data_IF_847613519774
#
_entry.id   IF_847613519774
#
_cell.length_a   1.000
_cell.length_b   1.000
_cell.length_c   1.000
_cell.angle_alpha   90.00
_cell.angle_beta   90.00
_cell.angle_gamma   90.00
#
_symmetry.space_group_name_H-M   'P 1'
#
loop_
_entity.id
_entity.type
_entity.pdbx_description
1 polymer ?
#
# COMPACT_ATOMS: atom_id res chain seq x y z
N UNK A 1 -6.55 -13.44 23.14
CA UNK A 1 -5.58 -14.14 22.00
C UNK A 1 -4.25 -13.38 22.34
N UNK A 2 -3.16 -14.10 22.45
CA UNK A 2 -1.72 -13.71 23.18
C UNK A 2 -1.25 -12.28 22.11
N UNK A 3 -0.94 -11.49 22.89
CA UNK A 3 -0.29 -10.00 22.77
C UNK A 3 1.00 -10.28 21.84
N UNK A 4 1.07 -10.93 20.44
CA UNK A 4 2.31 -11.68 19.64
C UNK A 4 2.75 -9.78 19.63
N UNK A 5 4.14 -9.57 19.19
CA UNK A 5 4.87 -8.39 18.88
C UNK A 5 4.44 -8.28 16.89
N UNK A 6 4.50 -7.52 16.53
CA UNK A 6 5.06 -7.36 14.99
C UNK A 6 6.08 -8.14 14.49
N UNK A 7 7.11 -8.34 14.99
CA UNK A 7 8.51 -9.23 15.33
C UNK A 7 8.29 -10.11 15.31
N UNK A 8 7.48 -10.78 16.27
CA UNK A 8 7.63 -12.49 16.39
C UNK A 8 6.05 -13.20 15.46
N UNK A 9 5.23 -12.15 14.68
CA UNK A 9 3.97 -12.93 13.55
C UNK A 9 4.98 -12.69 12.36
N UNK A 10 5.63 -11.92 11.94
CA UNK A 10 7.05 -11.93 10.61
C UNK A 10 7.54 -12.95 10.60
N UNK A 11 8.13 -12.86 11.88
CA UNK A 11 9.19 -14.38 11.90
C UNK A 11 8.49 -15.23 11.57
N UNK A 12 7.35 -15.98 12.15
CA UNK A 12 6.56 -16.80 12.46
C UNK A 12 6.23 -17.24 11.12
N UNK A 13 6.01 -16.35 10.10
CA UNK A 13 5.42 -16.17 9.02
C UNK A 13 6.64 -16.46 7.80
N UNK A 14 7.58 -15.39 7.52
CA UNK A 14 8.90 -15.67 6.93
C UNK A 14 10.09 -16.35 7.12
N UNK A 15 10.30 -16.77 8.24
CA UNK A 15 11.52 -17.34 9.27
C UNK A 15 11.29 -18.70 9.36
N UNK A 16 10.55 -18.93 10.50
CA UNK A 16 10.71 -20.13 10.85
C UNK A 16 10.15 -21.24 10.18
N UNK A 17 9.06 -21.08 9.19
CA UNK A 17 8.46 -22.58 8.61
C UNK A 17 9.52 -22.98 7.19
N UNK A 18 11.07 -22.19 7.70
CA UNK A 18 12.12 -22.15 6.53
C UNK A 18 13.24 -22.26 7.31
N UNK A 19 13.36 -22.72 8.49
CA UNK A 19 14.47 -22.67 9.65
C UNK A 19 15.34 -21.85 9.70
N UNK A 20 15.08 -20.64 9.07
CA UNK A 20 16.03 -19.32 8.93
C UNK A 20 15.95 -19.00 10.23
N UNK A 21 17.14 -18.97 10.90
CA UNK A 21 17.72 -18.50 11.76
C UNK A 21 18.63 -17.16 11.67
N UNK A 22 18.57 -16.40 13.18
CA UNK A 22 19.51 -15.75 13.05
C UNK A 22 21.03 -15.61 12.71
N UNK A 23 21.45 -16.65 12.46
CA UNK A 23 23.15 -16.53 12.12
C UNK A 23 22.73 -17.00 10.26
N UNK A 24 21.88 -17.32 9.84
CA UNK A 24 21.82 -17.59 8.27
C UNK A 24 21.14 -15.93 8.11
N UNK A 25 20.60 -15.20 9.09
CA UNK A 25 20.10 -13.82 8.23
C UNK A 25 21.43 -12.56 8.28
N UNK A 26 22.40 -13.15 9.85
CA UNK A 26 23.93 -12.55 9.63
C UNK A 26 24.99 -12.57 8.49
N UNK A 27 24.35 -14.23 8.00
CA UNK A 27 25.42 -14.42 6.79
C UNK A 27 24.89 -13.96 5.52
N UNK A 28 23.70 -14.06 4.90
CA UNK A 28 23.03 -13.26 4.39
C UNK A 28 23.58 -11.60 4.29
N UNK A 29 22.88 -10.87 4.87
CA UNK A 29 23.82 -9.58 5.20
C UNK A 29 25.42 -9.14 5.40
N UNK A 30 25.82 -10.12 5.74
CA UNK A 30 27.36 -10.13 5.17
C UNK A 30 27.64 -10.14 3.93
N UNK A 31 27.06 -11.52 3.22
CA UNK A 31 27.07 -11.24 2.31
C UNK A 31 26.53 -10.13 1.06
N UNK A 32 26.03 -9.14 1.78
CA UNK A 32 24.67 -7.93 0.89
C UNK A 32 26.03 -7.26 1.70
N UNK A 33 26.61 -6.63 2.24
CA UNK A 33 27.49 -5.67 2.32
C UNK A 33 28.92 -6.11 2.66
N UNK A 34 29.55 -6.89 1.34
CA UNK A 34 30.58 -7.20 1.65
C UNK A 34 32.07 -6.28 0.75
N UNK A 35 32.61 -5.59 1.64
CA UNK A 35 33.71 -4.94 0.82
C UNK A 35 33.67 -5.38 -0.43
N UNK A 36 33.96 -3.88 -1.40
CA UNK A 36 34.13 -2.55 -0.99
C UNK A 36 32.30 -1.60 -0.65
N UNK A 37 31.35 -2.66 -0.59
CA UNK A 37 30.05 -2.42 -0.61
C UNK A 37 29.40 -0.84 0.38
N UNK A 38 28.95 -0.11 0.08
CA UNK A 38 28.93 1.06 1.01
C UNK A 38 27.67 0.91 1.79
N UNK A 39 26.30 0.53 0.91
CA UNK A 39 24.81 0.02 1.41
C UNK A 39 24.19 -0.86 0.94
N UNK A 40 23.56 -1.44 1.94
CA UNK A 40 23.30 -3.06 1.44
C UNK A 40 21.54 -3.20 2.68
N UNK A 41 20.89 -3.74 1.93
CA UNK A 41 19.47 -4.19 2.66
C UNK A 41 19.20 -5.53 2.05
N UNK A 42 18.41 -6.10 2.92
CA UNK A 42 17.16 -7.39 2.81
C UNK A 42 16.28 -6.86 3.04
N UNK A 43 14.77 -7.18 2.22
CA UNK A 43 13.17 -7.04 2.25
C UNK A 43 12.70 -8.11 2.15
N UNK A 44 12.43 -8.28 2.88
CA UNK A 44 11.91 -9.98 2.89
C UNK A 44 9.92 -9.36 2.89
N UNK A 45 9.07 -10.08 2.14
CA UNK A 45 7.92 -9.49 1.93
C UNK A 45 7.03 -10.82 1.67
N UNK A 46 5.88 -11.18 2.66
CA UNK A 46 4.64 -12.19 2.38
C UNK A 46 3.03 -10.73 1.79
N UNK A 47 2.21 -11.10 0.85
CA UNK A 47 1.12 -10.19 0.40
C UNK A 47 0.63 -11.33 0.73
N UNK A 48 -1.13 -11.64 1.20
CA UNK A 48 -2.23 -11.95 1.22
C UNK A 48 -3.23 -11.25 0.70
N UNK A 49 -3.61 -11.17 -0.20
CA UNK A 49 -4.69 -10.63 -0.94
C UNK A 49 -6.20 -11.17 -1.43
N UNK A 50 -7.35 -10.91 -1.46
CA UNK A 50 -8.90 -11.20 -2.03
C UNK A 50 -9.10 -9.94 -2.41
N UNK A 51 -10.35 -10.54 -3.49
CA UNK A 51 -10.97 -9.25 -3.46
C UNK A 51 -12.46 -10.42 -4.09
N UNK A 52 -13.58 -9.41 -3.80
CA UNK A 52 -15.02 -9.98 -4.15
C UNK A 52 -15.70 -8.92 -4.73
N UNK A 53 -16.57 -9.23 -6.10
CA UNK A 53 -17.74 -8.41 -7.06
C UNK A 53 -18.63 -9.10 -6.92
N UNK A 54 -19.38 -7.75 -6.46
CA UNK A 54 -21.33 -8.25 -6.80
C UNK A 54 -21.26 -7.09 -7.99
N UNK A 55 -22.15 -7.78 -8.86
CA UNK A 55 -22.55 -7.22 -10.22
C UNK A 55 -24.35 -7.41 -10.08
N UNK A 56 -24.85 -6.61 -10.05
CA UNK A 56 -26.82 -7.09 -9.95
C UNK A 56 -27.32 -7.91 -9.31
N UNK A 57 -27.35 -7.94 -7.56
CA UNK A 57 -27.50 -8.20 -6.82
C UNK A 57 -26.98 -9.99 -7.12
N UNK A 58 -25.77 -10.20 -7.54
CA UNK A 58 -25.08 -11.49 -7.69
C UNK A 58 -23.33 -11.43 -6.98
N UNK A 59 -22.97 -12.05 -6.29
CA UNK A 59 -21.25 -12.37 -6.74
C UNK A 59 -20.70 -12.79 -7.73
N UNK A 60 -20.29 -12.26 -8.55
CA UNK A 60 -20.16 -13.19 -9.85
C UNK A 60 -18.79 -13.34 -9.74
N UNK A 61 -17.84 -12.84 -8.86
CA UNK A 61 -16.38 -13.10 -8.73
C UNK A 61 -15.61 -12.96 -7.59
N UNK A 62 -14.81 -13.93 -7.09
CA UNK A 62 -14.03 -13.77 -6.27
C UNK A 62 -12.23 -14.15 -6.46
N UNK A 63 -11.69 -13.58 -5.76
CA UNK A 63 -10.33 -14.23 -5.92
C UNK A 63 -9.38 -13.98 -5.01
N UNK A 64 -8.54 -14.94 -4.72
CA UNK A 64 -7.28 -14.95 -3.53
C UNK A 64 -6.17 -15.05 -4.11
N UNK A 65 -4.82 -14.41 -3.74
CA UNK A 65 -3.80 -14.70 -4.03
C UNK A 65 -2.96 -14.54 -3.01
N UNK A 66 -1.64 -15.18 -2.61
CA UNK A 66 -0.59 -15.32 -1.37
C UNK A 66 0.99 -14.71 -2.56
N UNK A 67 1.48 -14.43 -2.53
CA UNK A 67 2.45 -13.83 -2.64
C UNK A 67 3.82 -13.80 -1.87
N UNK A 68 4.87 -14.30 -2.21
CA UNK A 68 6.02 -14.30 -0.74
C UNK A 68 7.82 -13.81 -1.94
N UNK A 69 8.49 -13.09 -1.01
CA UNK A 69 9.36 -12.70 -1.82
C UNK A 69 10.42 -12.21 -1.11
N UNK A 70 12.30 -11.91 -1.45
CA UNK A 70 13.13 -11.61 -1.02
C UNK A 70 13.55 -10.42 -1.46
N UNK A 71 14.52 -9.39 -1.44
CA UNK A 71 15.17 -8.77 -2.25
C UNK A 71 16.23 -8.14 -1.56
N UNK A 72 17.52 -8.38 -2.50
CA UNK A 72 18.95 -8.36 -1.58
C UNK A 72 18.83 -7.32 -2.30
N UNK A 73 19.67 -6.14 -1.71
CA UNK A 73 20.06 -4.45 -2.68
C UNK A 73 21.70 -4.68 -2.05
N UNK A 74 22.47 -4.28 -2.78
CA UNK A 74 23.83 -3.79 -2.28
C UNK A 74 24.20 -2.37 -3.40
N UNK A 75 25.10 -1.89 -2.72
CA UNK A 75 25.21 -0.19 -3.27
C UNK A 75 26.28 0.14 -3.27
N UNK A 76 27.40 0.52 -4.40
CA UNK A 76 28.72 0.65 -4.49
C UNK A 76 28.36 2.53 -5.38
N UNK A 77 28.42 3.50 -4.97
CA UNK A 77 28.63 4.85 -5.46
C UNK A 77 26.99 5.02 -6.43
N UNK A 78 27.05 5.57 -7.30
CA UNK A 78 26.25 5.23 -8.22
C UNK A 78 25.26 3.83 -8.76
N UNK A 79 26.48 2.59 -8.79
CA UNK A 79 25.82 1.67 -9.25
C UNK A 79 25.26 0.52 -8.10
N UNK A 80 24.06 0.42 -8.27
CA UNK A 80 23.36 -0.86 -7.34
C UNK A 80 22.65 -1.98 -7.98
N UNK A 81 23.35 -3.00 -7.00
CA UNK A 81 23.13 -4.29 -7.50
C UNK A 81 21.61 -4.90 -7.08
N UNK A 82 20.66 -5.73 -7.06
CA UNK A 82 19.52 -5.77 -6.94
C UNK A 82 19.67 -7.41 -7.28
N UNK A 83 19.05 -7.94 -6.48
CA UNK A 83 18.31 -9.68 -6.43
C UNK A 83 17.35 -10.04 -6.12
N UNK A 84 16.62 -11.37 -6.64
CA UNK A 84 15.13 -11.35 -5.41
C UNK A 84 15.13 -12.93 -5.63
N UNK A 85 14.52 -13.64 -4.90
CA UNK A 85 14.20 -15.07 -5.21
C UNK A 85 12.59 -14.78 -4.09
N UNK A 86 11.47 -15.88 -5.17
CA UNK A 86 10.04 -15.69 -4.36
C UNK A 86 10.58 -17.23 -3.17
N UNK A 87 11.68 -18.13 -3.58
CA UNK A 87 11.90 -19.18 -2.55
C UNK A 87 12.41 -18.47 -1.48
N UNK A 88 12.22 -18.83 -0.16
CA UNK A 88 12.77 -18.99 0.89
C UNK A 88 13.35 -19.84 1.54
N UNK A 89 14.18 -20.44 0.77
CA UNK A 89 14.51 -22.16 0.88
C UNK A 89 16.37 -20.93 1.15
N UNK A 90 17.57 -21.35 1.96
CA UNK A 90 18.36 -20.98 2.37
C UNK A 90 19.49 -20.60 1.28
N UNK A 91 19.65 -21.66 0.59
CA UNK A 91 20.37 -21.49 -0.73
C UNK A 91 19.77 -20.78 -1.90
N UNK A 92 18.90 -20.90 -2.12
CA UNK A 92 17.91 -19.83 -3.11
C UNK A 92 18.72 -18.30 -2.82
N UNK A 93 18.07 -18.05 -0.94
CA UNK A 93 18.28 -16.49 -0.50
C UNK A 93 19.49 -16.19 -0.82
N UNK A 94 20.93 -17.26 -0.38
CA UNK A 94 22.36 -17.25 -0.38
C UNK A 94 22.65 -16.77 -2.12
N UNK A 95 22.17 -17.46 -2.80
CA UNK A 95 22.54 -16.98 -4.11
C UNK A 95 22.22 -15.83 -4.32
N UNK A 96 21.06 -15.49 -4.40
CA UNK A 96 20.23 -13.99 -4.59
C UNK A 96 21.50 -13.31 -3.64
N UNK A 97 21.55 -13.30 -2.63
CA UNK A 97 22.70 -12.25 -1.77
C UNK A 97 23.94 -11.92 -2.68
N UNK A 98 24.41 -13.10 -2.91
CA UNK A 98 25.66 -13.16 -3.84
C UNK A 98 25.21 -12.13 -5.52
N UNK A 99 24.53 -12.54 -5.72
CA UNK A 99 24.19 -12.04 -6.95
C UNK A 99 23.82 -10.24 -6.93
N UNK A 100 23.13 -10.00 -5.78
CA UNK A 100 23.18 -8.63 -5.55
C UNK A 100 24.49 -8.10 -5.56
N UNK A 101 25.40 -8.72 -4.69
CA UNK A 101 27.00 -7.88 -4.19
C UNK A 101 27.76 -8.14 -5.15
N UNK A 102 27.03 -8.86 -6.35
CA UNK A 102 28.23 -8.76 -7.55
C UNK A 102 29.14 -7.51 -8.16
N UNK A 103 28.20 -6.32 -7.95
CA UNK A 103 28.61 -5.34 -8.52
C UNK A 103 30.10 -4.61 -7.61
N UNK A 104 30.62 -5.83 -6.51
CA UNK A 104 31.85 -5.32 -6.20
C UNK A 104 32.47 -6.61 -6.73
N UNK A 105 33.85 -6.93 -7.34
CA UNK A 105 34.16 -7.38 -8.35
C UNK A 105 35.03 -8.28 -7.11
N UNK A 106 35.60 -7.31 -6.10
CA UNK A 106 36.57 -9.09 -4.96
C UNK A 106 36.08 -7.86 -3.88
N UNK A 107 34.60 -8.50 -3.38
CA UNK A 107 34.96 -8.37 -1.51
C UNK A 107 34.91 -9.13 -0.57
N UNK A 108 35.43 -9.30 0.49
CA UNK A 108 35.37 -10.11 1.76
C UNK A 108 33.74 -9.85 2.29
N UNK A 109 33.00 -11.16 3.03
CA UNK A 109 31.90 -10.91 3.40
C UNK A 109 32.46 -11.35 4.70
N UNK A 110 31.55 -11.18 5.96
CA UNK A 110 31.74 -11.05 7.02
C UNK A 110 29.91 -11.85 7.70
N UNK A 111 30.47 -11.48 8.52
CA UNK A 111 29.20 -11.80 9.52
C UNK A 111 29.21 -10.48 10.51
N UNK A 112 27.78 -10.02 10.39
CA UNK A 112 27.03 -9.22 11.21
C UNK A 112 25.99 -9.23 12.05
N UNK A 113 25.87 -8.85 13.28
CA UNK A 113 24.94 -9.12 14.17
C UNK A 113 23.90 -8.49 14.01
N UNK A 114 23.06 -9.00 14.40
CA UNK A 114 21.43 -8.35 13.98
C UNK A 114 20.71 -7.78 15.30
N UNK A 115 19.91 -6.79 15.64
CA UNK A 115 19.45 -6.32 16.64
C UNK A 115 18.15 -5.69 15.98
N UNK A 116 17.40 -6.23 16.77
CA UNK A 116 15.47 -5.56 16.60
C UNK A 116 15.17 -4.39 16.69
N UNK A 117 14.70 -3.24 15.99
CA UNK A 117 14.07 -1.83 16.02
C UNK A 117 12.58 -2.05 16.57
N UNK A 118 12.08 -2.00 17.77
CA UNK A 118 10.89 -1.44 18.30
C UNK A 118 10.86 -0.37 17.85
N UNK A 119 8.72 -0.19 17.49
CA UNK A 119 8.15 0.62 16.93
C UNK A 119 7.50 1.22 18.55
N UNK A 120 7.17 2.56 18.43
CA UNK A 120 7.14 3.26 19.45
C UNK A 120 5.69 3.45 19.61
N UNK A 121 4.96 4.08 18.97
CA UNK A 121 3.55 3.80 18.27
C UNK A 121 2.83 3.75 16.91
N UNK A 122 2.73 2.43 16.90
CA UNK A 122 1.68 1.77 15.63
C UNK A 122 0.89 2.89 14.81
N UNK A 123 0.81 3.63 13.36
CA UNK A 123 -0.16 4.21 13.19
C UNK A 123 -1.41 2.98 12.51
N UNK A 124 -1.73 2.03 12.68
CA UNK A 124 -2.70 1.22 12.50
C UNK A 124 -2.38 0.01 13.50
N UNK A 125 -3.80 -1.31 13.52
CA UNK A 125 -3.54 -2.30 14.22
C UNK A 125 -3.05 -3.13 13.48
N UNK A 126 -1.83 -4.19 13.69
CA UNK A 126 -1.52 -5.38 12.79
C UNK A 126 -2.39 -6.50 12.77
N UNK A 127 -3.96 -6.06 12.43
CA UNK A 127 -4.73 -7.10 11.97
C UNK A 127 -4.87 -7.78 10.48
N UNK A 128 -5.27 -9.38 10.62
CA UNK A 128 -5.24 -9.33 9.23
C UNK A 128 -6.98 -9.28 9.03
N UNK A 129 -6.97 -8.16 7.67
CA UNK A 129 -8.59 -8.06 7.55
C UNK A 129 -9.11 -9.49 7.07
N UNK A 130 -8.35 -9.83 5.94
CA UNK A 130 -9.14 -10.90 5.23
C UNK A 130 -9.98 -11.92 6.28
N UNK A 131 -9.35 -12.14 7.55
CA UNK A 131 -9.77 -12.86 8.37
C UNK A 131 -11.11 -12.23 9.05
N UNK A 132 -11.48 -11.13 9.67
CA UNK A 132 -11.91 -10.82 10.11
C UNK A 132 -13.33 -10.83 9.78
N UNK A 133 -13.55 -11.35 8.62
CA UNK A 133 -14.86 -11.48 8.16
C UNK A 133 -15.18 -12.98 7.44
N UNK A 134 -15.96 -13.97 7.69
CA UNK A 134 -16.14 -14.75 6.68
C UNK A 134 -16.63 -14.69 5.52
N UNK A 135 -16.59 -15.03 4.96
CA UNK A 135 -16.86 -15.14 3.31
C UNK A 135 -18.38 -14.93 3.40
N UNK A 136 -19.64 -15.64 3.92
CA UNK A 136 -20.79 -15.29 4.08
C UNK A 136 -21.20 -13.59 4.37
N UNK A 137 -20.22 -13.52 5.40
CA UNK A 137 -20.31 -12.22 5.69
C UNK A 137 -19.94 -11.01 4.74
N UNK A 138 -19.04 -11.27 4.09
CA UNK A 138 -18.63 -10.26 2.77
C UNK A 138 -19.63 -10.49 2.01
N UNK A 139 -20.14 -10.98 1.58
CA UNK A 139 -21.28 -11.57 0.51
C UNK A 139 -22.67 -10.77 1.15
N UNK A 140 -23.15 -11.50 2.56
CA UNK A 140 -23.76 -10.11 2.63
C UNK A 140 -23.48 -8.75 2.74
N UNK A 141 -22.51 -8.26 3.38
CA UNK A 141 -21.95 -6.86 3.07
C UNK A 141 -22.26 -6.20 1.65
N UNK A 142 -21.66 -7.09 0.39
CA UNK A 142 -21.99 -6.57 -0.48
C UNK A 142 -23.73 -6.88 -0.97
N UNK A 143 -24.34 -7.90 -0.99
CA UNK A 143 -25.57 -7.59 -0.99
C UNK A 143 -26.61 -6.55 -0.21
N UNK A 144 -26.00 -6.42 1.16
CA UNK A 144 -26.66 -4.95 1.89
C UNK A 144 -26.42 -3.74 1.37
N UNK A 145 -25.01 -3.30 0.74
CA UNK A 145 -24.72 -2.16 -0.33
C UNK A 145 -25.89 -2.20 -1.38
N UNK A 146 -26.13 -3.59 -2.00
CA UNK A 146 -26.66 -3.20 -3.33
C UNK A 146 -28.16 -2.94 -3.25
N UNK A 147 -28.83 -3.62 -1.97
CA UNK A 147 -30.49 -3.46 -1.67
C UNK A 147 -30.39 -1.77 -1.60
N UNK A 148 -29.37 -1.34 -0.93
CA UNK A 148 -29.35 -0.26 -0.16
C UNK A 148 -29.43 0.65 -1.13
N UNK A 149 -28.19 0.67 -1.92
CA UNK A 149 -28.13 1.49 -3.46
C UNK A 149 -29.75 1.82 -3.95
N UNK A 150 -30.08 0.42 -4.42
CA UNK A 150 -32.09 0.17 -5.43
C UNK A 150 -32.47 0.87 -4.49
N UNK A 151 -32.90 0.81 -3.40
CA UNK A 151 -33.50 1.58 -2.21
C UNK A 151 -34.19 3.26 -2.20
N UNK A 152 -32.21 3.84 -2.61
CA UNK A 152 -31.90 4.54 -2.93
C UNK A 152 -33.28 5.88 -4.01
N UNK A 153 -33.29 5.57 -5.22
CA UNK A 153 -33.68 6.03 -6.25
C UNK A 153 -34.30 5.08 -7.18
N UNK A 154 -35.41 5.06 -7.53
CA UNK A 154 -35.87 3.95 -9.00
C UNK A 154 -35.39 4.37 -10.36
N UNK A 155 -34.88 5.52 -10.69
CA UNK A 155 -33.64 5.17 -11.75
C UNK A 155 -32.55 4.48 -11.94
N UNK A 156 -32.17 3.90 -10.64
CA UNK A 156 -30.67 3.02 -10.86
C UNK A 156 -31.05 1.51 -11.13
N UNK A 157 -30.16 1.83 -11.94
CA UNK A 157 -30.31 0.16 -13.23
C UNK A 157 -29.34 -0.94 -12.63
N UNK A 158 -28.08 0.12 -12.88
CA UNK A 158 -26.74 -1.22 -12.55
C UNK A 158 -26.09 -0.75 -11.26
N UNK A 159 -25.92 -1.76 -10.74
CA UNK A 159 -25.04 -1.49 -9.35
C UNK A 159 -23.64 -3.05 -9.25
N UNK A 160 -22.83 -2.19 -9.47
CA UNK A 160 -21.14 -2.81 -9.12
C UNK A 160 -20.06 -2.72 -7.58
N UNK A 161 -20.22 -3.23 -7.24
CA UNK A 161 -19.52 -3.35 -5.92
C UNK A 161 -18.02 -4.24 -5.91
N UNK A 162 -17.01 -4.04 -5.25
CA UNK A 162 -16.13 -4.57 -4.66
C UNK A 162 -15.56 -4.18 -3.55
N UNK A 163 -15.33 -5.57 -3.06
CA UNK A 163 -14.66 -5.52 -1.48
C UNK A 163 -13.33 -6.18 -1.94
N UNK A 164 -11.94 -5.57 -1.21
CA UNK A 164 -10.79 -6.16 -1.30
C UNK A 164 -10.07 -5.88 -0.02
N UNK A 165 -8.90 -6.86 0.36
CA UNK A 165 -8.84 -7.09 1.30
C UNK A 165 -7.14 -7.14 0.86
N UNK A 166 -5.99 -6.68 1.76
CA UNK A 166 -4.75 -7.32 1.63
C UNK A 166 -4.04 -7.07 3.12
N UNK A 167 -3.44 -8.36 3.15
CA UNK A 167 -2.16 -8.63 4.56
C UNK A 167 -0.89 -8.32 4.09
N UNK A 168 -0.15 -7.67 4.18
CA UNK A 168 0.91 -7.65 3.74
C UNK A 168 1.60 -7.64 5.22
N UNK A 169 2.87 -8.86 5.67
CA UNK A 169 3.98 -8.77 6.42
C UNK A 169 5.37 -8.52 5.59
N UNK A 170 5.88 -7.14 5.99
CA UNK A 170 7.56 -7.20 5.80
C UNK A 170 8.32 -7.05 7.15
N UNK A 171 9.53 -7.11 6.79
CA UNK A 171 10.54 -7.39 7.68
C UNK A 171 12.24 -6.89 6.94
N UNK A 172 12.68 -5.76 7.17
CA UNK A 172 13.24 -5.25 6.54
C UNK A 172 15.04 -5.40 7.44
N UNK A 173 16.16 -5.68 6.84
CA UNK A 173 17.45 -5.54 7.75
C UNK A 173 18.29 -4.86 6.61
N UNK A 174 18.87 -3.60 7.73
CA UNK A 174 19.61 -2.83 7.12
C UNK A 174 21.25 -2.99 7.25
N UNK A 175 21.68 -1.90 6.52
CA UNK A 175 22.98 -2.46 6.66
C UNK A 175 23.98 -2.42 8.07
N UNK A 176 23.55 -1.81 8.79
CA UNK A 176 23.92 -1.77 10.34
C UNK A 176 23.21 -3.36 11.27
N UNK A 177 22.49 -4.27 10.49
CA UNK A 177 21.80 -5.19 10.91
C UNK A 177 20.74 -5.06 11.77
N UNK A 178 19.93 -4.15 11.60
CA UNK A 178 18.73 -3.39 12.70
C UNK A 178 17.73 -3.89 11.52
N UNK A 179 17.17 -4.88 12.37
CA UNK A 179 15.91 -5.71 11.75
C UNK A 179 14.53 -4.92 12.39
N UNK A 180 13.96 -4.06 11.28
CA UNK A 180 12.73 -3.51 11.64
C UNK A 180 11.55 -4.53 10.63
N UNK A 181 10.19 -4.53 11.49
CA UNK A 181 9.43 -5.61 10.75
C UNK A 181 7.72 -4.56 11.26
N UNK A 182 6.81 -4.84 9.71
CA UNK A 182 5.43 -4.10 9.75
C UNK A 182 4.67 -5.25 9.15
N UNK A 183 3.24 -5.05 9.82
CA UNK A 183 2.46 -5.65 9.14
C UNK A 183 1.43 -4.49 8.45
N UNK A 184 0.98 -4.86 7.29
CA UNK A 184 0.38 -4.06 6.23
C UNK A 184 -0.86 -4.30 6.18
N UNK A 185 -2.28 -4.29 7.43
CA UNK A 185 -3.34 -4.59 6.70
C UNK A 185 -3.99 -3.20 5.73
N UNK A 186 -4.86 -3.52 4.38
CA UNK A 186 -5.84 -2.63 3.69
C UNK A 186 -7.10 -3.32 3.37
N UNK A 187 -7.81 -2.08 3.48
CA UNK A 187 -9.13 -2.57 2.44
C UNK A 187 -9.63 -1.88 1.79
N UNK A 188 -10.41 -1.86 0.65
CA UNK A 188 -10.82 -1.29 0.36
C UNK A 188 -12.39 -2.10 -0.22
N UNK A 189 -13.69 -1.03 -0.21
CA UNK A 189 -14.80 -1.03 -0.62
C UNK A 189 -15.11 0.14 -1.75
N UNK A 190 -15.31 -0.33 -3.30
CA UNK A 190 -15.39 0.12 -4.12
C UNK A 190 -16.76 0.63 -4.75
N UNK A 191 -17.58 1.25 -5.10
CA UNK A 191 -19.40 0.98 -5.74
C UNK A 191 -19.52 2.16 -6.97
N UNK A 192 -19.80 1.21 -7.99
CA UNK A 192 -20.20 2.32 -9.37
C UNK A 192 -21.97 1.77 -9.44
N UNK A 193 -22.61 2.88 -9.29
CA UNK A 193 -24.04 2.58 -9.99
C UNK A 193 -24.63 3.50 -10.52
N UNK A 194 -25.16 2.78 -12.25
CA UNK A 194 -25.82 3.61 -13.39
C UNK A 194 -26.88 4.16 -12.85
N UNK A 195 -27.58 5.41 -13.03
CA UNK A 195 -28.70 5.48 -13.30
C UNK A 195 -29.25 6.05 -14.70
N UNK A 196 -30.36 5.61 -14.77
CA UNK A 196 -31.52 5.90 -16.20
C UNK A 196 -32.44 6.83 -16.39
N UNK A 197 -32.82 7.83 -16.84
CA UNK A 197 -33.67 8.52 -16.67
C UNK A 197 -33.79 8.96 -18.31
N UNK A 198 -35.80 8.68 -19.00
CA UNK A 198 -35.38 9.49 -20.27
C UNK A 198 -34.50 8.94 -21.36
N UNK A 199 -33.62 7.89 -21.56
CA UNK A 199 -32.91 7.33 -22.46
C UNK A 199 -31.25 7.69 -22.09
N UNK A 200 -31.16 8.68 -21.03
CA UNK A 200 -29.94 9.39 -20.17
C UNK A 200 -29.54 8.14 -19.28
N UNK A 201 -28.18 7.46 -19.31
CA UNK A 201 -27.14 6.97 -18.43
C UNK A 201 -26.22 7.56 -17.75
N UNK A 202 -26.36 7.80 -16.48
CA UNK A 202 -25.05 8.81 -15.92
C UNK A 202 -24.65 7.76 -14.82
N UNK A 203 -23.05 8.02 -14.70
CA UNK A 203 -22.47 7.18 -13.67
C UNK A 203 -22.31 7.79 -12.02
N UNK A 204 -22.27 7.59 -10.87
CA UNK A 204 -21.67 7.75 -9.64
C UNK A 204 -21.22 6.99 -9.10
N UNK A 205 -19.95 7.01 -8.35
CA UNK A 205 -19.07 6.21 -7.93
C UNK A 205 -18.82 6.89 -6.18
N UNK A 206 -18.72 5.85 -5.48
CA UNK A 206 -18.41 6.05 -3.97
C UNK A 206 -17.24 4.59 -3.36
N UNK A 207 -16.76 5.18 -2.15
CA UNK A 207 -16.45 4.22 -1.81
C UNK A 207 -15.22 4.34 -0.94
N UNK A 208 -14.20 3.67 -0.26
CA UNK A 208 -13.38 4.16 0.94
C UNK A 208 -12.53 2.78 1.17
N UNK A 209 -11.83 2.62 2.61
CA UNK A 209 -10.64 2.15 2.66
C UNK A 209 -9.55 2.50 3.59
N UNK A 210 -8.75 1.85 3.80
CA UNK A 210 -7.91 2.29 4.46
C UNK A 210 -6.78 0.96 5.38
N UNK A 211 -5.97 1.15 6.30
CA UNK A 211 -5.33 0.24 6.91
C UNK A 211 -5.90 -0.16 8.51
N UNK A 212 -7.07 -0.81 7.62
CA UNK A 212 -8.47 -1.62 9.02
C UNK A 212 -8.50 -2.83 8.55
N UNK A 213 -9.54 -3.12 9.16
CA UNK A 213 -10.30 -4.49 9.15
C UNK A 213 -11.71 -4.24 8.35
N UNK A 214 -12.60 -5.21 7.71
CA UNK A 214 -13.83 -4.99 6.97
C UNK A 214 -14.80 -4.93 7.86
N UNK A 215 -14.26 -5.26 9.16
CA UNK A 215 -15.69 -5.13 10.36
C UNK A 215 -15.95 -3.25 10.22
N UNK A 216 -15.32 -2.64 10.01
CA UNK A 216 -14.81 -1.07 10.03
C UNK A 216 -16.00 -0.83 8.54
N UNK A 217 -16.30 -1.29 7.92
CA UNK A 217 -17.38 -1.03 7.30
C UNK A 217 -18.97 -1.68 7.58
N UNK A 218 -18.71 -0.61 8.63
CA UNK A 218 -20.53 -0.67 9.23
C UNK A 218 -21.37 0.03 8.59
N UNK A 219 -22.99 -0.10 9.32
CA UNK A 219 -23.65 0.31 8.19
C UNK A 219 -23.91 1.63 7.79
N UNK A 220 -23.34 2.58 8.68
CA UNK A 220 -23.40 3.64 8.55
C UNK A 220 -22.44 4.38 7.16
N UNK A 221 -21.49 3.85 7.32
CA UNK A 221 -20.34 3.92 6.71
C UNK A 221 -20.89 3.18 4.67
N UNK A 222 -21.75 2.30 5.01
CA UNK A 222 -22.31 1.64 3.85
C UNK A 222 -23.36 2.38 3.08
N UNK A 223 -24.27 2.92 4.15
CA UNK A 223 -25.29 3.92 3.84
C UNK A 223 -24.34 5.41 3.88
N UNK A 224 -23.61 5.62 3.88
CA UNK A 224 -22.98 6.90 3.20
C UNK A 224 -22.42 6.66 2.41
N UNK A 225 -21.78 5.67 1.88
CA UNK A 225 -21.23 5.60 0.19
C UNK A 225 -22.33 5.23 -0.74
N UNK A 226 -23.75 4.47 -0.30
CA UNK A 226 -24.65 4.21 -1.19
C UNK A 226 -24.77 5.73 -1.28
N UNK A 227 -25.38 6.29 -0.71
CA UNK A 227 -25.69 7.90 -0.76
C UNK A 227 -25.14 8.80 -1.71
N UNK A 228 -23.72 9.11 -1.51
CA UNK A 228 -22.95 9.40 -1.95
C UNK A 228 -22.92 8.81 -3.82
N UNK A 229 -22.59 7.87 -3.99
CA UNK A 229 -22.79 7.16 -5.40
C UNK A 229 -24.24 7.56 -6.14
N UNK A 230 -25.50 7.31 -5.55
CA UNK A 230 -26.51 7.47 -6.12
C UNK A 230 -26.77 9.09 -6.53
N UNK A 231 -26.42 9.92 -5.42
CA UNK A 231 -26.40 11.66 -5.78
C UNK A 231 -25.52 11.55 -6.64
N UNK A 232 -24.37 11.81 -6.77
CA UNK A 232 -23.12 11.55 -7.98
C UNK A 232 -23.68 11.28 -9.04
N UNK A 233 -25.05 10.47 -9.36
CA UNK A 233 -25.21 9.91 -10.69
C UNK A 233 -26.73 10.77 -10.90
N UNK A 234 -27.10 10.92 -10.18
CA UNK A 234 -28.43 11.93 -10.34
C UNK A 234 -28.00 13.23 -10.78
N UNK A 235 -27.09 14.02 -10.15
CA UNK A 235 -26.30 15.31 -10.40
C UNK A 235 -25.93 15.10 -12.02
N UNK A 236 -25.17 13.85 -12.35
CA UNK A 236 -24.74 13.78 -13.94
C UNK A 236 -25.59 13.50 -14.80
N UNK A 237 -27.57 13.06 -14.15
CA UNK A 237 -28.13 13.42 -15.05
C UNK A 237 -28.67 14.65 -15.54
N UNK A 238 -28.18 15.79 -14.05
CA UNK A 238 -29.26 17.06 -14.54
C UNK A 238 -27.64 17.81 -15.12
N UNK A 239 -26.44 16.96 -15.15
CA UNK A 239 -25.70 18.64 -15.37
C UNK A 239 -25.41 18.80 -17.27
N UNK A 240 -24.53 19.69 -17.20
CA UNK A 240 -24.81 20.46 -18.44
C UNK A 240 -23.31 20.83 -18.90
N UNK A 241 -22.74 20.50 -20.17
CA UNK A 241 -21.86 20.29 -20.71
C UNK A 241 -21.13 21.80 -19.81
N UNK A 242 -19.60 21.61 -19.41
CA UNK A 242 -18.44 22.51 -18.81
C UNK A 242 -18.31 23.22 -20.28
N UNK A 243 -18.36 25.14 -20.00
CA UNK A 243 -17.94 25.77 -20.97
C UNK A 243 -16.10 25.74 -21.14
N UNK A 244 -15.81 25.65 -22.39
CA UNK A 244 -14.47 25.92 -22.91
C UNK A 244 -13.91 26.77 -22.36
N UNK A 245 -12.95 26.81 -22.34
CA UNK A 245 -11.78 28.36 -21.97
C UNK A 245 -11.17 28.66 -21.03
N UNK A 246 -10.49 29.52 -20.59
CA UNK A 246 -9.90 30.03 -20.13
C UNK A 246 -10.90 31.07 -18.55
N UNK A 247 -10.40 30.08 -17.42
CA UNK A 247 -11.73 30.31 -16.16
C UNK A 247 -10.81 30.60 -14.92
N UNK A 248 -11.27 31.05 -13.47
CA UNK A 248 -11.02 30.79 -11.83
C UNK A 248 -11.27 29.52 -11.91
N UNK A 249 -10.84 28.59 -11.62
CA UNK A 249 -11.31 27.10 -10.99
C UNK A 249 -10.73 27.49 -9.43
N UNK A 250 -12.15 26.71 -8.80
CA UNK A 250 -11.56 26.42 -7.43
C UNK A 250 -11.61 24.48 -6.66
N UNK A 251 -10.59 24.25 -6.35
CA UNK A 251 -10.08 23.02 -6.27
C UNK A 251 -10.34 22.35 -4.87
N UNK A 252 -11.70 21.73 -5.00
CA UNK A 252 -12.26 21.13 -3.41
C UNK A 252 -11.04 20.14 -2.82
N UNK A 253 -11.30 19.56 -1.64
CA UNK A 253 -10.77 18.64 -0.93
C UNK A 253 -10.94 17.29 -2.13
N UNK A 254 -9.68 16.33 -1.69
CA UNK A 254 -10.23 15.19 -1.92
C UNK A 254 -9.42 14.79 -3.28
N UNK A 255 -9.71 14.31 -4.93
CA UNK A 255 -9.18 13.46 -5.95
C UNK A 255 -8.21 15.52 -6.65
N UNK A 256 -8.42 16.48 -6.07
CA UNK A 256 -7.11 17.42 -6.83
C UNK A 256 -6.12 17.03 -5.71
N UNK A 257 -5.87 16.17 -4.36
CA UNK A 257 -4.62 16.23 -3.97
C UNK A 257 -3.88 14.93 -4.95
N UNK A 258 -4.56 14.64 -5.94
CA UNK A 258 -3.24 14.00 -6.78
C UNK A 258 -2.64 14.88 -7.86
N UNK A 259 -3.22 16.03 -7.98
CA UNK A 259 -2.81 17.43 -9.00
C UNK A 259 -1.90 17.42 -8.15
N UNK A 260 -1.89 18.04 -6.71
CA UNK A 260 -0.38 17.99 -5.81
C UNK A 260 0.29 17.11 -6.05
N UNK A 261 0.23 15.95 -6.21
CA UNK A 261 0.86 14.34 -5.85
C UNK A 261 1.63 14.71 -7.32
N UNK A 262 1.13 15.15 -8.35
CA UNK A 262 2.06 14.35 -9.66
C UNK A 262 2.55 16.35 -10.09
N UNK A 263 2.17 17.39 -9.34
CA UNK A 263 2.70 18.59 -9.70
C UNK A 263 4.00 18.92 -8.83
N UNK A 264 3.90 18.53 -7.35
CA UNK A 264 5.58 18.50 -6.21
C UNK A 264 5.82 17.41 -5.79
N UNK A 265 4.76 16.25 -5.45
CA UNK A 265 5.58 14.74 -4.82
C UNK A 265 6.33 13.70 -5.62
N UNK A 266 6.31 13.67 -6.66
CA UNK A 266 6.96 13.08 -7.66
C UNK A 266 8.35 14.01 -8.03
N UNK A 267 8.17 15.49 -7.88
CA UNK A 267 9.45 16.65 -7.86
C UNK A 267 10.43 15.97 -6.52
N UNK A 268 9.59 15.60 -5.45
CA UNK A 268 10.37 15.59 -3.99
C UNK A 268 11.15 14.30 -3.69
N UNK A 269 11.18 13.25 -4.89
CA UNK A 269 11.32 11.76 -5.07
C UNK A 269 12.98 11.98 -4.63
N UNK A 270 13.65 10.78 -3.23
CA UNK A 270 14.79 11.53 -3.21
C UNK A 270 16.12 10.88 -4.22
N UNK A 271 15.46 10.19 -5.43
CA UNK A 271 16.62 9.70 -6.02
C UNK A 271 17.00 11.00 -7.18
N UNK A 272 15.61 11.19 -7.55
CA UNK A 272 15.70 12.30 -8.92
C UNK A 272 16.33 13.47 -7.97
N UNK A 273 16.04 14.00 -6.74
CA UNK A 273 17.01 14.68 -5.99
C UNK A 273 18.63 14.95 -6.04
N UNK A 274 19.10 13.71 -5.29
CA UNK A 274 20.03 12.93 -5.54
C UNK A 274 21.20 12.71 -7.03
N UNK A 275 20.22 12.78 -7.79
CA UNK A 275 20.66 12.82 -9.19
C UNK A 275 20.99 14.18 -9.95
N UNK A 276 20.06 15.09 -9.31
CA UNK A 276 20.26 16.47 -10.14
C UNK A 276 19.37 16.43 -11.04
N UNK A 277 18.15 15.72 -11.20
CA UNK A 277 17.16 15.84 -12.56
C UNK A 277 16.03 16.07 -12.08
N UNK A 278 15.42 16.68 -10.88
CA UNK A 278 14.47 17.43 -10.00
C UNK A 278 14.59 19.00 -10.17
N UNK A 279 13.26 19.74 -10.67
CA UNK A 279 13.42 20.82 -11.13
C UNK A 279 13.61 21.56 -9.52
N UNK A 280 13.25 20.24 -7.91
CA UNK A 280 13.74 20.96 -6.39
C UNK A 280 14.85 20.97 -6.39
N UNK A 281 15.88 19.86 -7.52
CA UNK A 281 17.24 19.79 -6.38
C UNK A 281 18.29 20.73 -5.95
N UNK A 282 18.40 20.79 -4.96
CA UNK A 282 19.68 21.64 -3.96
C UNK A 282 18.61 22.91 -3.30
N UNK A 283 16.89 22.92 -3.53
CA UNK A 283 16.25 24.09 -3.47
C UNK A 283 15.81 24.17 -1.80
N UNK A 284 16.64 23.11 -1.27
CA UNK A 284 16.59 22.90 0.52
C UNK A 284 16.46 24.15 1.20
N UNK A 285 15.07 24.56 1.76
CA UNK A 285 15.02 25.49 2.67
C UNK A 285 14.78 27.28 1.53
N UNK A 286 14.63 27.19 0.88
CA UNK A 286 13.90 27.72 -0.17
C UNK A 286 12.76 27.76 -0.49
N UNK A 287 12.25 29.37 -1.29
CA UNK A 287 10.68 29.40 -1.64
C UNK A 287 10.73 28.50 -3.02
N UNK A 288 9.49 27.50 -2.90
CA UNK A 288 9.84 27.19 -4.22
C UNK A 288 8.38 27.16 -4.92
N UNK A 289 7.45 27.66 -4.15
CA UNK A 289 5.82 28.40 -4.67
C UNK A 289 5.51 29.57 -3.87
N UNK A 290 4.13 29.78 -4.56
CA UNK A 290 3.66 31.16 -3.65
C UNK A 290 3.63 30.98 -2.25
N UNK A 291 4.00 32.10 -1.12
CA UNK A 291 3.45 31.82 0.27
C UNK A 291 2.17 31.65 0.58
N UNK A 292 1.48 31.59 0.22
CA UNK A 292 -0.20 31.91 0.35
C UNK A 292 -0.11 29.70 0.27
N UNK A 293 0.53 29.13 -0.29
CA UNK A 293 0.81 27.40 -0.82
C UNK A 293 1.16 26.74 0.56
N UNK A 294 0.64 26.17 1.55
CA UNK A 294 1.28 25.14 2.29
C UNK A 294 0.79 23.68 2.07
N UNK A 295 2.04 23.15 1.87
CA UNK A 295 1.90 21.25 1.03
C UNK A 295 2.69 20.63 2.19
N UNK A 296 1.78 19.53 2.52
CA UNK A 296 2.41 18.60 3.62
C UNK A 296 2.41 17.09 2.75
N UNK A 297 3.58 16.71 3.06
CA UNK A 297 3.41 14.94 2.78
C UNK A 297 3.45 14.18 4.04
N UNK A 298 2.69 13.54 4.61
CA UNK A 298 2.30 13.16 6.01
C UNK A 298 2.09 11.13 6.22
N UNK A 299 2.87 10.63 6.24
CA UNK A 299 2.75 8.88 6.10
C UNK A 299 2.41 8.79 7.37
N UNK A 300 2.17 9.86 8.46
CA UNK A 300 1.90 9.39 9.76
C UNK A 300 0.23 9.44 9.96
N UNK A 301 -0.52 9.40 9.75
CA UNK A 301 -2.28 9.82 9.72
C UNK A 301 -2.64 8.77 9.99
N UNK A 302 -2.83 8.19 11.18
CA UNK A 302 -3.61 7.20 11.73
C UNK A 302 -4.64 6.41 10.37
N UNK A 303 -4.33 4.75 10.28
CA UNK A 303 -5.72 3.99 9.77
C UNK A 303 -5.62 4.86 8.13
N UNK A 304 -4.97 5.54 7.69
CA UNK A 304 -4.96 5.97 6.29
C UNK A 304 -4.23 5.20 5.49
N UNK A 305 -4.42 5.39 4.20
CA UNK A 305 -4.28 4.43 3.55
C UNK A 305 -2.68 4.73 3.02
N UNK A 306 -2.53 6.03 2.97
CA UNK A 306 -0.99 6.39 2.48
C UNK A 306 0.11 5.78 3.80
N UNK A 307 -0.49 5.51 4.98
CA UNK A 307 0.36 5.70 6.57
C UNK A 307 1.50 4.39 6.33
N UNK A 308 2.49 4.34 6.52
CA UNK A 308 3.42 3.14 6.98
C UNK A 308 3.97 3.54 8.55
N UNK A 309 3.90 2.30 9.35
CA UNK A 309 5.12 2.38 10.33
C UNK A 309 6.39 2.54 10.13
N UNK A 310 7.21 1.60 9.08
CA UNK A 310 8.32 2.24 9.15
C UNK A 310 8.30 1.99 7.15
N UNK A 311 9.10 2.70 6.85
CA UNK A 311 9.26 2.99 5.21
C UNK A 311 9.85 1.94 4.37
N UNK A 312 10.67 1.59 3.52
CA UNK A 312 11.23 0.53 2.34
C UNK A 312 12.75 0.68 3.49
N UNK A 313 12.83 1.27 4.07
CA UNK A 313 14.38 1.48 4.59
C UNK A 313 14.56 0.46 5.73
N UNK A 314 13.44 0.59 6.45
CA UNK A 314 13.16 0.12 8.13
C UNK A 314 13.34 1.00 9.03
N UNK A 315 13.02 2.87 8.45
CA UNK A 315 13.00 3.62 9.25
C UNK A 315 11.88 4.20 9.64
#
# INVERSE_FOLDING_TARGET
>A
MSNQTTEAITRSTMLDPYGIDESDLQMMLGQVISSPIEMGDIYFQTVEAESWTLEDGLVKKSSYSSRQGVGFRSILGEQTGLAYSESFEKDALMKAAKAASSIAKSGKSGTLPISTRNLDQPYYVPSNPILSLDDQSKINLLNKLDVKVRSLDSRVKEVVASLAGSYGCVMIIDQEGKLSSDIRPMIRLSLSVIVEDNGRRERGTSGGGGRLSYESLNDEKIGQYAQEAVDQALINLEAKEAPAGEMTVVLGSGWPGVLIHEAIGHGLEGDFNRKKTSAFSGLMGEMVASPICNIVDDGTIPEARGSLNIDDEGN
#
